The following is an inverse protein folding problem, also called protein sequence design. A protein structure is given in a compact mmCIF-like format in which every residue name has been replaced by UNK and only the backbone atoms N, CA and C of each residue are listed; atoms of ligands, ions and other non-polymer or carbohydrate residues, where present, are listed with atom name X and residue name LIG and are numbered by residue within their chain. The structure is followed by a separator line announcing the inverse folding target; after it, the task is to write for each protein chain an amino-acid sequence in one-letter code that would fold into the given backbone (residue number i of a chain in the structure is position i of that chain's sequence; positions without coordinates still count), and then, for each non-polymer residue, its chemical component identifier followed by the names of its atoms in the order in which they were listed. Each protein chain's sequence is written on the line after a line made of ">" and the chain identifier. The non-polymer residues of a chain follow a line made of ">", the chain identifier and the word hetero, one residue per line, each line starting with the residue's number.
data_IF_251441220368
#
_entry.id   IF_251441220368
#
_cell.length_a   1.000
_cell.length_b   1.000
_cell.length_c   1.000
_cell.angle_alpha   90.00
_cell.angle_beta   90.00
_cell.angle_gamma   90.00
#
_symmetry.space_group_name_H-M   'P 1'
#
loop_
_entity.id
_entity.type
_entity.pdbx_description
1 polymer ?
#
# COMPACT_ATOMS: atom_id res chain seq x y z
N UNK A 1 9.16 31.49 -3.99
CA UNK A 1 8.63 30.61 -5.13
C UNK A 1 7.29 29.83 -4.24
N UNK A 2 6.31 30.55 -4.79
CA UNK A 2 4.93 29.63 -4.57
C UNK A 2 4.44 28.64 -5.29
N UNK A 3 4.91 27.21 -4.70
CA UNK A 3 4.06 26.25 -5.99
C UNK A 3 2.08 26.45 -5.68
N UNK A 4 2.13 26.43 -6.71
CA UNK A 4 0.29 26.06 -6.88
C UNK A 4 0.16 24.91 -6.69
N UNK A 5 -0.95 24.64 -5.91
CA UNK A 5 -1.66 23.63 -5.41
C UNK A 5 -1.82 22.48 -6.06
N UNK A 6 -2.01 22.43 -7.36
CA UNK A 6 -1.90 22.07 -8.55
C UNK A 6 -0.71 20.71 -8.79
N UNK A 7 0.83 21.30 -8.58
CA UNK A 7 2.09 21.41 -8.45
C UNK A 7 1.96 20.49 -7.16
N UNK A 8 1.90 21.19 -5.77
CA UNK A 8 1.76 20.12 -4.98
C UNK A 8 0.80 19.19 -4.89
N UNK A 9 -0.12 18.75 -5.23
CA UNK A 9 -0.51 17.36 -5.42
C UNK A 9 0.27 16.37 -5.97
N UNK A 10 1.00 16.81 -7.62
CA UNK A 10 1.41 16.06 -8.20
C UNK A 10 2.58 15.64 -7.82
N UNK A 11 3.10 16.43 -6.71
CA UNK A 11 4.58 15.98 -5.91
C UNK A 11 4.17 14.93 -5.18
N UNK A 12 2.88 15.19 -3.86
CA UNK A 12 2.81 14.33 -3.19
C UNK A 12 2.25 12.97 -3.91
N UNK A 13 1.66 12.98 -5.28
CA UNK A 13 1.14 11.46 -6.23
C UNK A 13 2.80 11.28 -6.10
N UNK A 14 3.62 11.46 -7.00
CA UNK A 14 4.87 11.10 -7.18
C UNK A 14 5.65 10.65 -6.43
N UNK A 15 5.75 11.16 -5.29
CA UNK A 15 6.22 10.53 -3.90
C UNK A 15 5.57 9.38 -3.42
N UNK A 16 4.06 9.40 -3.41
CA UNK A 16 3.57 8.49 -3.14
C UNK A 16 3.60 6.87 -4.15
N UNK A 17 3.47 6.88 -5.27
CA UNK A 17 3.73 5.89 -6.17
C UNK A 17 5.08 5.62 -6.20
N UNK A 18 6.10 6.31 -5.82
CA UNK A 18 8.08 5.81 -5.48
C UNK A 18 7.93 5.04 -4.22
N UNK A 19 7.23 5.47 -3.33
CA UNK A 19 7.28 4.26 -2.15
C UNK A 19 6.25 3.52 -2.49
N UNK A 20 5.28 3.08 -3.40
CA UNK A 20 4.43 2.16 -3.05
C UNK A 20 5.25 1.32 -4.24
N UNK A 21 6.25 1.66 -5.45
CA UNK A 21 7.51 0.68 -5.95
C UNK A 21 8.18 -0.30 -5.12
N UNK A 22 8.64 0.17 -4.01
CA UNK A 22 9.16 -0.48 -3.25
C UNK A 22 8.30 -1.64 -2.28
N UNK A 23 6.88 -0.66 -1.95
CA UNK A 23 6.32 -2.11 -1.83
C UNK A 23 5.90 -2.70 -2.07
N UNK A 24 6.15 -2.62 -3.47
CA UNK A 24 5.26 -3.83 -4.68
C UNK A 24 6.78 -4.53 -4.72
N UNK A 25 7.58 -4.29 -4.42
CA UNK A 25 9.50 -5.20 -4.51
C UNK A 25 8.99 -5.96 -3.67
N UNK A 26 8.37 -5.70 -2.02
CA UNK A 26 8.07 -6.75 -1.14
C UNK A 26 7.34 -7.73 -1.80
N UNK A 27 6.41 -7.75 -2.04
CA UNK A 27 5.67 -8.84 -3.35
C UNK A 27 6.24 -9.67 -4.19
N UNK A 28 6.87 -8.95 -4.50
CA UNK A 28 8.05 -9.85 -5.48
C UNK A 28 9.08 -10.86 -5.69
N UNK A 29 9.04 -10.15 -3.74
CA UNK A 29 10.52 -11.15 -3.22
C UNK A 29 9.90 -12.18 -2.71
N UNK A 30 9.95 -13.66 -2.99
CA UNK A 30 9.52 -14.70 -1.95
C UNK A 30 10.62 -14.52 -1.09
N UNK A 31 11.78 -14.12 -1.02
CA UNK A 31 11.97 -14.25 1.02
C UNK A 31 11.87 -13.49 1.78
N UNK A 32 11.09 -12.07 1.03
CA UNK A 32 10.50 -11.91 2.07
C UNK A 32 9.43 -11.87 3.17
N UNK A 33 9.77 -11.42 4.22
CA UNK A 33 8.70 -11.57 4.73
C UNK A 33 8.60 -10.55 6.09
N UNK A 34 7.45 -9.98 6.11
CA UNK A 34 6.87 -8.93 6.89
C UNK A 34 5.87 -9.42 7.80
N UNK A 35 6.06 -8.68 9.08
CA UNK A 35 5.46 -9.19 10.65
C UNK A 35 3.54 -8.56 9.90
N UNK A 36 2.67 -9.27 9.93
CA UNK A 36 1.55 -9.27 9.22
C UNK A 36 0.50 -8.14 9.70
N UNK A 37 0.80 -8.10 11.70
CA UNK A 37 0.33 -6.66 12.08
C UNK A 37 0.67 -5.47 11.60
N UNK A 38 2.21 -5.32 11.00
CA UNK A 38 2.59 -3.92 11.00
C UNK A 38 2.27 -4.05 9.22
N UNK A 39 2.21 -5.17 8.60
CA UNK A 39 1.16 -4.72 6.99
C UNK A 39 -0.29 -4.33 7.36
N UNK A 40 -1.11 -4.71 8.24
CA UNK A 40 -1.97 -4.75 8.79
C UNK A 40 -2.81 -3.13 9.04
N UNK A 41 -1.46 -2.78 9.72
CA UNK A 41 -1.59 -1.66 10.17
C UNK A 41 -1.19 -0.74 9.22
N UNK A 42 -0.52 -0.58 8.58
CA UNK A 42 0.12 0.15 7.33
C UNK A 42 -0.88 0.27 6.32
N UNK A 43 -1.87 -0.40 6.18
CA UNK A 43 -3.11 -0.49 5.19
C UNK A 43 -4.00 0.24 5.77
N UNK A 44 -4.29 -0.26 6.82
CA UNK A 44 -5.43 0.94 7.96
C UNK A 44 -4.98 2.29 7.87
N UNK A 45 -3.84 2.32 7.92
CA UNK A 45 -2.97 3.94 8.26
C UNK A 45 -3.13 4.57 7.15
N UNK A 46 -2.85 3.87 5.72
CA UNK A 46 -3.06 4.25 4.73
C UNK A 46 -4.56 4.57 4.28
N UNK A 47 -5.53 3.17 4.41
CA UNK A 47 -7.16 4.24 4.43
C UNK A 47 -7.82 4.88 5.04
N UNK A 48 -7.35 5.23 5.82
CA UNK A 48 -7.52 6.64 6.96
C UNK A 48 -6.77 7.68 6.35
N UNK A 49 -5.76 8.07 5.70
CA UNK A 49 -5.24 8.87 4.98
C UNK A 49 -6.10 9.08 3.74
N UNK A 50 -6.16 8.36 2.87
CA UNK A 50 -7.15 7.91 1.63
C UNK A 50 -8.09 8.87 1.56
N UNK A 51 -9.40 8.20 3.14
CA UNK A 51 -10.34 8.90 2.94
C UNK A 51 -9.95 10.73 3.56
N UNK A 52 -8.81 11.16 4.12
CA UNK A 52 -8.72 12.68 4.21
C UNK A 52 -8.41 13.28 2.93
N UNK A 53 -7.56 12.81 2.22
CA UNK A 53 -7.44 13.32 0.99
C UNK A 53 -8.78 13.27 0.13
N UNK A 54 -9.31 12.63 -0.26
CA UNK A 54 -11.09 11.79 -0.41
C UNK A 54 -12.48 13.20 -0.20
N UNK A 55 -11.66 13.17 1.06
CA UNK A 55 -12.91 14.75 1.97
C UNK A 55 -12.11 15.86 1.25
N UNK A 56 -10.85 16.09 1.54
CA UNK A 56 -10.60 17.29 0.83
C UNK A 56 -10.48 17.39 -0.77
N UNK A 57 -11.02 17.08 -1.38
CA UNK A 57 -10.85 17.11 -2.45
C UNK A 57 -9.54 16.74 -3.77
N UNK A 58 -8.89 16.06 -3.04
CA UNK A 58 -7.85 15.67 -3.83
C UNK A 58 -7.34 14.54 -4.08
N UNK A 59 -7.89 14.49 -5.39
CA UNK A 59 -8.10 13.10 -6.04
C UNK A 59 -6.87 12.54 -6.36
N UNK A 60 -5.71 13.10 -6.89
CA UNK A 60 -4.16 12.31 -7.00
C UNK A 60 -3.80 11.82 -5.61
N UNK A 61 -3.74 12.69 -4.66
CA UNK A 61 -3.14 12.17 -3.00
C UNK A 61 -3.80 11.09 -2.54
N UNK A 62 -5.27 10.54 -2.98
CA UNK A 62 -5.62 9.91 -2.30
C UNK A 62 -5.59 8.62 -3.59
N UNK A 63 -6.22 8.92 -5.02
CA UNK A 63 -5.24 7.68 -5.63
C UNK A 63 -4.21 6.42 -4.99
N UNK A 64 -3.08 7.65 -5.10
CA UNK A 64 -1.72 6.90 -4.32
C UNK A 64 -1.79 6.39 -2.92
N UNK A 65 -1.84 6.97 -2.22
CA UNK A 65 -2.66 6.39 -1.12
C UNK A 65 -3.52 5.50 -0.51
N UNK A 66 -4.26 4.89 -1.60
CA UNK A 66 -5.24 4.06 -2.09
C UNK A 66 -4.51 2.52 -2.21
N UNK A 67 -4.02 2.90 -3.37
CA UNK A 67 -3.34 1.82 -4.00
C UNK A 67 -1.94 1.43 -3.08
N UNK A 68 -1.18 2.32 -2.31
CA UNK A 68 -0.64 1.49 -1.13
C UNK A 68 -1.29 0.79 -0.30
N UNK A 69 -2.46 1.38 0.58
CA UNK A 69 -3.41 0.80 1.24
C UNK A 69 -3.55 -1.25 0.37
N UNK A 70 -3.34 -1.32 -0.43
CA UNK A 70 -4.11 -2.39 -1.40
C UNK A 70 -2.50 -2.76 -1.33
N UNK A 71 -1.47 -2.89 -2.00
CA UNK A 71 -0.40 -3.18 -1.91
C UNK A 71 -0.46 -3.91 -0.27
N UNK A 72 -0.10 -3.36 0.80
CA UNK A 72 0.17 -3.11 1.91
C UNK A 72 -0.94 -4.29 2.60
N UNK A 73 -2.13 -4.49 2.14
CA UNK A 73 -3.49 -5.49 2.39
C UNK A 73 -2.63 -7.08 1.62
N UNK A 74 -2.03 -6.74 -0.08
CA UNK A 74 -1.55 -7.95 -0.27
C UNK A 74 -0.12 -8.28 0.25
N UNK A 75 0.69 -7.25 1.18
CA UNK A 75 1.57 -8.18 1.67
C UNK A 75 1.04 -8.69 2.90
N UNK A 76 0.09 -8.42 3.64
CA UNK A 76 -0.35 -8.98 4.64
C UNK A 76 -0.87 -10.39 4.47
N UNK A 77 -1.43 -10.66 3.11
CA UNK A 77 -2.29 -12.05 2.83
C UNK A 77 -0.78 -13.07 2.16
N UNK A 78 0.31 -12.76 1.50
CA UNK A 78 1.31 -12.87 0.76
C UNK A 78 2.30 -13.21 1.33
N UNK A 79 2.75 -12.16 1.93
CA UNK A 79 4.08 -12.38 2.46
C UNK A 79 4.42 -12.33 3.87
N UNK A 80 3.52 -12.86 4.75
CA UNK A 80 3.20 -12.99 6.28
C UNK A 80 4.44 -13.75 7.12
N UNK A 81 5.00 -12.96 8.09
CA UNK A 81 5.79 -13.57 8.73
C UNK A 81 5.64 -15.11 9.53
N UNK A 82 4.27 -15.06 9.82
CA UNK A 82 3.74 -16.04 10.44
C UNK A 82 3.43 -17.81 9.82
N UNK A 83 3.52 -17.25 8.28
CA UNK A 83 3.43 -18.72 7.53
C UNK A 83 1.94 -19.00 7.28
N UNK A 84 1.24 -17.98 7.68
CA UNK A 84 -0.45 -18.22 7.57
C UNK A 84 -1.37 -17.74 6.42
N UNK A 85 -0.91 -18.24 5.54
CA UNK A 85 -1.59 -17.33 4.61
C UNK A 85 -3.16 -17.19 4.57
N UNK A 86 -3.62 -16.05 4.96
CA UNK A 86 -5.30 -15.90 4.66
C UNK A 86 -5.90 -16.27 3.57
N UNK A 87 -6.19 -17.58 3.04
CA UNK A 87 -6.39 -17.87 2.39
C UNK A 87 -6.61 -18.84 0.91
N UNK A 88 -5.59 -18.57 0.70
CA UNK A 88 -4.80 -19.20 -0.93
C UNK A 88 -4.26 -20.32 -0.44
N UNK A 89 -4.46 -21.33 0.88
CA UNK A 89 -4.05 -22.63 1.18
C UNK A 89 -5.19 -23.58 0.36
N UNK A 90 -6.58 -22.53 0.17
CA UNK A 90 -7.86 -23.59 -0.60
C UNK A 90 -7.40 -23.00 -2.22
N UNK A 91 -6.94 -22.07 -2.99
CA UNK A 91 -6.58 -21.83 -4.02
C UNK A 91 -5.51 -21.52 -5.22
N UNK A 92 -4.22 -22.21 -4.11
CA UNK A 92 -3.21 -22.94 -5.03
C UNK A 92 -2.83 -24.05 -3.95
N UNK A 93 -2.74 -25.55 -4.65
CA UNK A 93 -2.18 -26.55 -3.87
C UNK A 93 -0.57 -25.77 -3.95
N UNK A 94 0.07 -25.92 -2.92
CA UNK A 94 1.57 -25.75 -3.01
C UNK A 94 1.86 -27.25 -2.55
N UNK A 95 1.92 -28.00 -3.94
CA UNK A 95 3.12 -29.05 -3.70
C UNK A 95 4.35 -28.91 -3.32
#
# INVERSE_FOLDING_TARGET
>A
MVISAATAELLVFSGGVILEVFAVTTLLDDTAQVPRIQSIMFAIALSIVAVGYWVLGLMLPFLSVAIGSVIWTLVAIYRPTDGKYLGLQNILPIE
#
